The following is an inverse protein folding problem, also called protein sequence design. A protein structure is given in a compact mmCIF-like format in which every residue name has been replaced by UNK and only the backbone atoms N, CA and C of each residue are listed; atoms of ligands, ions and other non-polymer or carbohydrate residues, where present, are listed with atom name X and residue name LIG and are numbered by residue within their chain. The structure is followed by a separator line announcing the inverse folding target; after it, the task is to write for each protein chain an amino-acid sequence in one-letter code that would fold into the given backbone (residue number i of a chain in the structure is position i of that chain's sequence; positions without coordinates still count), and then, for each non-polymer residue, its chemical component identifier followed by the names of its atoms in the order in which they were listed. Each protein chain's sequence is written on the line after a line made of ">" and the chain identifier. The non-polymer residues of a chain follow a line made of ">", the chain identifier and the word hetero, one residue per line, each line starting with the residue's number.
data_IF_074724494295
#
_entry.id   IF_074724494295
#
_cell.length_a   1.000
_cell.length_b   1.000
_cell.length_c   1.000
_cell.angle_alpha   90.00
_cell.angle_beta   90.00
_cell.angle_gamma   90.00
#
_symmetry.space_group_name_H-M   'P 1'
#
loop_
_entity.id
_entity.type
_entity.pdbx_description
1 polymer ?
#
# COMPACT_ATOMS: atom_id res chain seq x y z
N UNK A 1 16.44 0.21 -24.04
CA UNK A 1 15.10 0.50 -24.05
C UNK A 1 14.25 -0.93 -23.86
N UNK A 2 13.28 -1.58 -22.76
CA UNK A 2 12.45 -2.71 -23.11
C UNK A 2 11.12 -2.42 -23.72
N UNK A 3 10.80 -3.09 -25.03
CA UNK A 3 10.00 -3.22 -25.39
C UNK A 3 8.88 -4.41 -25.36
N UNK A 4 7.66 -4.36 -24.82
CA UNK A 4 6.78 -5.57 -25.40
C UNK A 4 5.85 -5.95 -26.90
N UNK A 5 5.99 -7.17 -27.21
CA UNK A 5 5.38 -7.51 -28.39
C UNK A 5 3.91 -7.71 -27.78
N UNK A 6 3.03 -7.20 -28.00
CA UNK A 6 1.19 -8.17 -27.66
C UNK A 6 0.89 -8.61 -29.08
N UNK A 7 0.71 -9.57 -29.06
CA UNK A 7 -0.15 -10.57 -30.45
C UNK A 7 -1.77 -10.79 -29.60
N UNK A 8 -2.57 -9.81 -29.48
CA UNK A 8 -4.12 -9.63 -29.12
C UNK A 8 -5.20 -10.85 -29.50
N UNK A 9 -6.41 -10.83 -29.79
CA UNK A 9 -7.54 -11.67 -29.71
C UNK A 9 -7.28 -13.15 -29.21
N UNK A 10 -6.52 -13.43 -28.30
CA UNK A 10 -6.73 -14.80 -27.45
C UNK A 10 -7.53 -14.31 -26.22
N UNK A 11 -8.72 -15.65 -25.80
CA UNK A 11 -9.14 -15.65 -24.67
C UNK A 11 -8.28 -15.88 -23.54
N UNK A 12 -8.50 -15.55 -22.17
CA UNK A 12 -7.80 -15.80 -20.77
C UNK A 12 -8.63 -16.40 -20.00
N UNK A 13 -8.09 -17.85 -20.11
CA UNK A 13 -8.54 -19.20 -19.66
C UNK A 13 -7.58 -19.52 -18.59
N UNK A 14 -7.99 -20.26 -17.28
CA UNK A 14 -6.98 -21.13 -16.38
C UNK A 14 -7.65 -20.60 -15.43
N UNK A 15 -6.64 -21.06 -13.72
CA UNK A 15 -6.78 -21.22 -12.93
C UNK A 15 -5.08 -20.14 -12.67
N UNK A 16 -5.01 -19.21 -11.59
CA UNK A 16 -4.14 -18.52 -10.98
C UNK A 16 -3.99 -18.45 -9.59
N UNK A 17 -2.74 -18.29 -8.97
CA UNK A 17 -2.73 -17.89 -7.78
C UNK A 17 -2.45 -16.34 -7.77
N UNK A 18 -3.05 -15.32 -6.70
CA UNK A 18 -2.64 -13.98 -6.63
C UNK A 18 -1.51 -13.81 -5.19
N UNK A 19 -0.64 -13.04 -5.95
CA UNK A 19 0.66 -12.68 -5.57
C UNK A 19 0.58 -11.91 -4.06
N UNK A 20 1.20 -11.77 -3.24
CA UNK A 20 1.17 -10.77 -1.81
C UNK A 20 1.12 -9.50 -2.38
N UNK A 21 0.33 -8.61 -1.73
CA UNK A 21 0.33 -7.11 -1.80
C UNK A 21 1.60 -6.46 -1.62
N UNK A 22 1.52 -5.50 -3.21
CA UNK A 22 2.44 -4.47 -2.92
C UNK A 22 2.34 -3.63 -1.69
N UNK A 23 0.83 -3.19 -1.71
CA UNK A 23 0.69 -1.94 -0.84
C UNK A 23 0.91 -2.25 0.10
N UNK A 24 0.79 -3.76 0.95
CA UNK A 24 1.14 -4.22 2.08
C UNK A 24 2.30 -4.27 2.37
N UNK A 25 3.14 -5.14 1.44
CA UNK A 25 4.36 -5.52 1.87
C UNK A 25 5.46 -4.29 1.89
N UNK A 26 5.35 -3.23 1.67
CA UNK A 26 6.28 -2.05 1.94
C UNK A 26 6.07 -1.57 3.23
N UNK A 27 5.08 -0.50 3.85
CA UNK A 27 4.87 -0.94 5.19
C UNK A 27 5.42 -1.97 5.98
N UNK A 28 4.78 -2.96 5.71
CA UNK A 28 5.51 -4.46 6.44
C UNK A 28 7.08 -4.08 6.68
N UNK A 29 7.62 -4.13 5.19
CA UNK A 29 8.88 -4.21 5.23
C UNK A 29 9.71 -3.06 5.84
N UNK A 30 8.81 -2.11 6.06
CA UNK A 30 9.95 -0.54 6.62
C UNK A 30 9.83 -1.00 8.15
N UNK A 31 8.25 -1.06 8.95
CA UNK A 31 7.84 -1.98 9.60
C UNK A 31 8.91 -2.92 10.59
N UNK A 32 9.80 -3.54 9.73
CA UNK A 32 10.46 -4.76 10.32
C UNK A 32 11.71 -4.25 11.17
N UNK A 33 12.19 -2.80 11.13
CA UNK A 33 12.92 -2.35 11.77
C UNK A 33 12.72 -2.02 12.97
N UNK A 34 11.52 -1.81 13.76
CA UNK A 34 11.20 -1.30 14.92
C UNK A 34 11.55 -2.04 15.60
N UNK A 35 11.52 -3.61 15.82
CA UNK A 35 12.29 -3.99 16.64
C UNK A 35 13.63 -3.90 17.10
N UNK A 36 14.22 -3.77 16.00
CA UNK A 36 16.30 -3.93 15.91
C UNK A 36 16.39 -5.63 16.07
N UNK A 37 15.71 -6.61 15.82
CA UNK A 37 15.61 -7.75 15.68
C UNK A 37 15.55 -8.60 14.24
N UNK A 38 15.31 -9.60 13.75
CA UNK A 38 14.98 -10.48 13.12
C UNK A 38 13.50 -10.58 12.40
N UNK A 39 12.99 -10.50 11.39
CA UNK A 39 11.68 -10.17 10.69
C UNK A 39 12.25 -11.62 10.03
N UNK A 40 11.08 -12.19 9.54
CA UNK A 40 10.82 -13.12 8.46
C UNK A 40 9.64 -13.00 7.49
N UNK A 41 9.68 -12.43 6.34
CA UNK A 41 8.38 -12.39 5.59
C UNK A 41 8.55 -13.15 4.50
N UNK A 42 6.64 -13.61 4.11
CA UNK A 42 6.43 -14.54 3.08
C UNK A 42 5.37 -13.92 2.30
N UNK A 43 5.18 -14.53 1.10
CA UNK A 43 4.59 -13.68 0.01
C UNK A 43 4.89 -12.20 -0.15
N UNK A 44 5.93 -11.93 -0.05
CA UNK A 44 6.03 -10.74 -0.77
C UNK A 44 6.78 -10.16 -2.30
N UNK A 45 6.03 -9.95 -2.86
CA UNK A 45 5.91 -9.63 -4.45
C UNK A 45 7.49 -9.39 -4.71
N UNK A 46 8.47 -9.88 -5.68
CA UNK A 46 9.29 -9.66 -6.30
C UNK A 46 8.97 -8.56 -7.43
N UNK A 47 9.34 -7.60 -7.27
CA UNK A 47 8.79 -6.23 -8.07
C UNK A 47 10.01 -5.21 -7.44
N UNK A 48 9.34 -4.20 -8.56
CA UNK A 48 10.55 -3.66 -8.63
C UNK A 48 10.83 -2.48 -7.14
N UNK A 49 9.41 -2.10 -6.45
CA UNK A 49 9.71 -1.41 -5.42
C UNK A 49 9.69 -2.11 -4.20
N UNK A 50 9.20 -3.26 -4.13
CA UNK A 50 9.95 -3.76 -2.75
C UNK A 50 11.54 -3.91 -2.76
N UNK A 51 12.03 -4.45 -4.09
CA UNK A 51 13.14 -4.68 -4.06
C UNK A 51 14.32 -3.20 -3.30
N UNK A 52 13.65 -1.98 -4.18
CA UNK A 52 13.75 -0.66 -3.50
C UNK A 52 13.80 -0.66 -2.35
N UNK A 53 12.90 -0.49 -1.81
CA UNK A 53 12.36 -0.70 0.31
C UNK A 53 13.57 -1.82 0.65
N UNK A 54 13.85 -2.85 0.02
CA UNK A 54 14.74 -3.70 0.61
C UNK A 54 16.68 -3.22 0.40
N UNK A 55 16.54 -2.11 -0.33
CA UNK A 55 18.17 -1.93 -0.37
C UNK A 55 18.14 -0.78 0.35
N UNK A 56 16.86 0.05 0.11
CA UNK A 56 17.09 1.29 1.30
C UNK A 56 17.47 0.68 2.58
N UNK A 57 16.74 -0.77 3.01
CA UNK A 57 17.20 -0.73 4.53
C UNK A 57 18.57 -1.59 4.39
N UNK A 58 19.23 -1.92 3.50
CA UNK A 58 20.19 -2.69 3.52
C UNK A 58 21.29 -1.35 3.42
N UNK A 59 21.38 -0.30 2.79
CA UNK A 59 22.11 0.42 2.89
C UNK A 59 22.13 1.39 4.21
N UNK A 60 20.56 1.53 4.81
CA UNK A 60 20.68 1.78 6.35
C UNK A 60 21.09 1.03 7.23
N UNK A 61 21.81 -0.32 7.13
CA UNK A 61 22.38 -1.23 7.98
C UNK A 61 21.83 -2.59 8.11
N UNK A 62 20.75 -2.80 7.52
CA UNK A 62 20.31 -4.14 7.52
C UNK A 62 20.80 -5.18 7.01
N UNK A 63 20.97 -6.50 7.62
CA UNK A 63 21.13 -7.53 6.45
C UNK A 63 19.76 -7.99 5.89
N UNK A 64 20.00 -8.40 4.40
CA UNK A 64 18.74 -8.82 4.00
C UNK A 64 19.19 -10.37 3.41
N UNK A 65 19.03 -11.59 3.45
CA UNK A 65 19.00 -12.83 2.47
C UNK A 65 17.28 -13.24 2.17
N UNK A 66 17.75 -13.79 1.35
CA UNK A 66 16.40 -13.78 0.08
C UNK A 66 16.31 -15.66 -0.41
N UNK A 67 15.34 -16.39 -0.04
CA UNK A 67 16.06 -17.63 -0.38
C UNK A 67 14.26 -18.32 0.14
N UNK A 68 14.29 -19.15 -0.99
CA UNK A 68 13.23 -20.28 -1.10
C UNK A 68 11.94 -19.20 -1.28
N UNK A 69 11.49 -18.13 -1.94
CA UNK A 69 9.98 -17.13 -1.57
C UNK A 69 10.11 -16.69 0.33
N UNK A 70 11.23 -16.57 0.59
CA UNK A 70 11.21 -15.94 2.00
C UNK A 70 11.69 -15.13 2.15
N UNK A 71 12.21 -13.87 2.66
CA UNK A 71 12.88 -12.76 2.87
C UNK A 71 13.15 -12.48 4.55
N UNK A 72 14.30 -12.43 4.89
CA UNK A 72 14.90 -12.48 6.32
C UNK A 72 15.60 -11.18 6.52
N UNK A 73 14.70 -10.01 7.06
CA UNK A 73 15.56 -9.00 7.32
C UNK A 73 16.36 -8.83 8.92
N UNK A 74 17.50 -8.74 8.76
CA UNK A 74 18.26 -8.31 10.00
C UNK A 74 18.31 -7.41 10.58
N UNK A 75 17.81 -6.69 11.38
CA UNK A 75 17.86 -4.84 11.70
C UNK A 75 18.67 -4.89 12.97
N UNK A 76 19.54 -5.80 13.50
CA UNK A 76 19.94 -5.51 14.93
C UNK A 76 20.83 -4.43 14.59
N UNK A 77 21.79 -4.53 13.80
CA UNK A 77 22.87 -3.50 13.20
C UNK A 77 22.98 -2.94 12.55
N UNK A 78 21.18 -1.82 12.29
CA UNK A 78 21.08 -0.97 11.93
C UNK A 78 21.20 0.14 12.57
N UNK A 79 21.84 1.27 12.37
CA UNK A 79 22.70 2.60 12.85
C UNK A 79 22.15 3.83 12.18
N UNK A 80 22.32 3.80 10.87
CA UNK A 80 21.68 4.86 9.27
C UNK A 80 19.96 5.31 9.71
N UNK A 81 20.15 6.73 9.60
CA UNK A 81 18.83 7.16 10.17
C UNK A 81 18.21 8.10 8.75
N UNK A 82 19.20 8.31 7.92
CA UNK A 82 19.54 8.57 6.56
C UNK A 82 18.84 7.68 5.37
N UNK A 83 17.89 8.73 4.44
CA UNK A 83 17.86 7.68 3.42
C UNK A 83 18.27 8.67 2.24
N UNK A 84 18.97 7.06 1.46
CA UNK A 84 19.73 7.85 0.05
C UNK A 84 18.36 8.83 -0.93
N UNK A 85 18.84 10.09 -1.07
CA UNK A 85 17.69 10.58 -1.62
C UNK A 85 17.62 9.97 -3.06
N UNK A 86 18.89 9.57 -3.74
CA UNK A 86 18.72 8.72 -5.42
C UNK A 86 17.41 7.64 -5.04
N UNK A 87 17.28 6.87 -4.15
CA UNK A 87 16.56 5.61 -4.17
C UNK A 87 15.31 6.61 -3.29
N UNK A 88 15.22 7.57 -2.72
CA UNK A 88 13.84 8.48 -2.05
C UNK A 88 13.01 8.52 -3.49
N UNK A 89 14.35 9.07 -4.62
CA UNK A 89 13.32 9.51 -5.84
C UNK A 89 12.82 8.94 -6.79
N UNK A 90 13.14 7.22 -6.62
CA UNK A 90 12.90 6.26 -7.18
C UNK A 90 11.40 6.00 -7.16
N UNK A 91 10.86 6.29 -5.63
CA UNK A 91 9.26 5.72 -5.31
C UNK A 91 9.00 6.44 -4.54
N UNK A 92 7.60 7.08 -4.45
CA UNK A 92 6.91 7.73 -3.65
C UNK A 92 6.57 6.98 -2.39
N UNK A 93 6.01 5.87 -2.34
CA UNK A 93 5.99 5.04 -1.41
C UNK A 93 7.15 5.20 -0.07
N UNK A 94 8.61 5.58 -0.82
CA UNK A 94 9.57 5.70 0.20
C UNK A 94 9.60 6.52 1.40
N UNK A 95 8.75 8.05 1.56
CA UNK A 95 8.16 7.82 2.69
C UNK A 95 7.74 7.53 4.28
N UNK A 96 7.52 6.62 3.49
CA UNK A 96 6.46 5.67 4.38
C UNK A 96 7.78 4.82 5.69
N UNK A 97 8.45 4.94 5.06
CA UNK A 97 9.99 4.87 6.15
C UNK A 97 10.24 5.56 7.07
N UNK A 98 9.83 6.95 6.87
CA UNK A 98 9.80 7.82 8.21
C UNK A 98 9.43 7.60 9.28
N UNK A 99 8.06 6.95 9.52
CA UNK A 99 7.70 6.81 10.56
C UNK A 99 8.76 5.52 11.54
N UNK A 100 8.54 4.80 10.63
CA UNK A 100 9.68 3.57 11.32
C UNK A 100 10.79 3.70 12.21
N UNK A 101 11.73 4.34 10.85
CA UNK A 101 13.04 5.10 11.02
C UNK A 101 12.81 5.91 12.70
N UNK A 102 11.73 6.97 12.69
CA UNK A 102 11.30 7.94 13.43
C UNK A 102 10.92 6.68 14.87
N UNK A 103 9.93 6.11 15.03
CA UNK A 103 9.80 5.31 15.81
C UNK A 103 11.03 4.30 16.16
N UNK A 104 11.93 3.85 15.77
CA UNK A 104 13.26 3.33 16.49
C UNK A 104 13.92 4.29 16.80
N UNK A 105 14.75 5.33 16.31
CA UNK A 105 16.32 6.03 16.11
C UNK A 105 15.40 7.85 17.01
N UNK A 106 13.97 8.07 17.15
CA UNK A 106 13.85 9.25 16.76
C UNK A 106 14.42 10.75 16.56
N UNK A 107 15.04 10.05 14.78
CA UNK A 107 15.52 10.87 14.56
C UNK A 107 15.39 10.42 12.68
N UNK A 108 14.99 10.94 11.81
CA UNK A 108 15.21 10.49 10.19
C UNK A 108 15.42 11.91 9.72
N UNK A 109 16.00 11.82 8.69
CA UNK A 109 16.49 12.88 7.16
C UNK A 109 16.18 11.63 6.11
N UNK A 110 15.20 12.65 5.12
CA UNK A 110 14.64 12.42 3.95
C UNK A 110 14.69 13.47 2.83
N UNK A 111 14.84 12.84 1.35
CA UNK A 111 14.41 14.15 0.55
C UNK A 111 12.74 14.03 0.43
N UNK A 112 12.06 14.87 -0.57
CA UNK A 112 10.98 14.73 -0.86
C UNK A 112 10.79 13.84 -1.61
N UNK A 113 9.71 12.49 -1.83
CA UNK A 113 9.60 10.93 -2.69
C UNK A 113 9.34 11.89 -4.08
N UNK A 114 10.07 11.04 -4.81
CA UNK A 114 9.64 11.56 -6.05
C UNK A 114 8.89 10.04 -6.83
N UNK A 115 9.16 9.85 -8.16
CA UNK A 115 8.88 8.47 -8.88
C UNK A 115 7.21 8.49 -9.27
N UNK A 116 6.62 9.86 -9.41
CA UNK A 116 5.36 9.79 -10.09
C UNK A 116 4.82 10.66 -10.28
N UNK A 117 4.92 10.60 -11.77
CA UNK A 117 4.19 12.42 -12.42
C UNK A 117 2.87 12.42 -12.79
N UNK A 118 1.52 11.10 -11.94
CA UNK A 118 0.39 11.83 -11.64
C UNK A 118 0.07 12.84 -10.50
N UNK A 119 0.65 14.07 -11.19
CA UNK A 119 0.08 15.13 -10.33
C UNK A 119 0.61 15.33 -8.98
N UNK A 120 0.85 16.67 -8.27
CA UNK A 120 0.79 17.25 -7.19
C UNK A 120 0.73 16.14 -5.97
N UNK A 121 1.45 15.88 -5.06
CA UNK A 121 0.90 14.29 -3.69
C UNK A 121 1.86 15.14 -2.81
N UNK A 122 1.27 15.99 -2.00
CA UNK A 122 1.58 16.34 -0.77
C UNK A 122 1.92 15.95 0.54
N UNK A 123 3.60 15.52 1.41
CA UNK A 123 3.31 14.59 1.95
C UNK A 123 3.19 15.74 3.37
N UNK A 124 2.24 16.86 3.50
CA UNK A 124 1.94 17.67 4.54
C UNK A 124 1.02 16.55 6.02
N UNK A 125 0.42 15.91 4.99
CA UNK A 125 -0.42 14.94 6.10
C UNK A 125 0.54 14.07 6.84
N UNK A 126 1.43 13.60 6.35
CA UNK A 126 2.43 12.92 7.08
C UNK A 126 3.30 13.70 7.94
N UNK A 127 3.74 14.99 7.72
CA UNK A 127 4.54 15.73 8.78
C UNK A 127 3.37 16.30 9.91
N UNK A 128 2.59 16.81 9.00
CA UNK A 128 1.42 17.26 10.22
C UNK A 128 0.61 16.03 11.58
N UNK A 129 0.87 14.66 11.00
CA UNK A 129 0.81 13.95 11.63
C UNK A 129 1.97 13.60 13.01
N UNK A 130 2.98 13.69 12.16
CA UNK A 130 4.48 13.62 12.86
C UNK A 130 4.44 14.58 14.06
N UNK A 131 4.26 15.84 13.78
CA UNK A 131 4.71 17.35 14.21
C UNK A 131 3.44 16.87 15.36
N UNK A 132 2.38 16.46 15.06
CA UNK A 132 1.57 16.04 16.49
C UNK A 132 1.57 14.88 17.48
N UNK A 133 3.04 13.82 17.26
CA UNK A 133 3.35 13.22 18.10
C UNK A 133 4.92 13.58 18.86
N UNK A 134 5.23 15.12 18.93
CA UNK A 134 6.58 15.76 19.04
C UNK A 134 7.47 16.21 18.34
N UNK A 135 7.34 15.65 17.19
CA UNK A 135 8.30 15.46 16.43
C UNK A 135 8.80 17.27 15.92
N UNK A 136 9.83 17.41 16.36
CA UNK A 136 10.66 18.73 15.12
C UNK A 136 11.16 18.40 13.90
N UNK A 137 10.42 19.33 12.93
CA UNK A 137 10.62 18.86 11.88
C UNK A 137 10.96 20.16 10.95
N UNK A 138 12.17 20.12 10.19
CA UNK A 138 13.05 21.34 9.96
C UNK A 138 12.81 20.74 8.25
N UNK A 139 12.68 21.68 7.55
CA UNK A 139 13.05 21.71 5.91
C UNK A 139 14.08 22.68 5.07
N UNK A 140 15.36 22.04 5.15
CA UNK A 140 16.36 22.89 4.53
C UNK A 140 17.06 22.20 3.15
N UNK A 141 17.69 22.83 2.49
CA UNK A 141 18.31 22.79 1.45
C UNK A 141 17.26 21.29 0.05
N UNK A 142 16.27 20.78 0.46
CA UNK A 142 15.73 19.72 -0.42
C UNK A 142 15.52 18.52 0.60
N UNK A 143 15.97 18.34 1.80
CA UNK A 143 15.63 17.91 2.73
C UNK A 143 15.10 17.71 4.09
N UNK A 144 14.07 16.93 4.61
CA UNK A 144 13.41 17.03 5.72
C UNK A 144 13.77 16.44 6.62
N UNK A 145 14.28 17.32 7.93
CA UNK A 145 14.91 16.54 8.72
C UNK A 145 13.82 16.71 10.66
N UNK A 146 14.29 15.57 10.72
CA UNK A 146 12.72 15.11 11.99
C UNK A 146 13.60 14.23 13.11
N UNK A 147 13.58 15.49 14.31
CA UNK A 147 13.96 14.75 15.29
C UNK A 147 13.31 14.96 17.05
N UNK A 148 13.65 14.37 17.62
CA UNK A 148 12.78 14.64 18.81
C UNK A 148 13.15 13.43 19.85
N UNK A 149 13.35 13.98 20.96
CA UNK A 149 13.62 13.41 22.39
C UNK A 149 13.16 12.20 22.69
N UNK A 150 11.53 12.11 22.43
CA UNK A 150 11.01 10.65 23.04
C UNK A 150 9.71 11.45 21.99
N UNK A 151 9.06 10.62 21.69
CA UNK A 151 7.66 10.18 20.82
C UNK A 151 6.44 9.94 22.32
N UNK A 152 5.67 11.43 21.85
CA UNK A 152 4.56 11.31 22.90
C UNK A 152 3.12 10.74 22.11
N UNK A 153 2.48 10.29 22.69
CA UNK A 153 1.02 9.81 22.11
C UNK A 153 0.17 10.81 21.94
N UNK A 154 -0.71 11.26 21.25
CA UNK A 154 -1.64 12.00 20.88
C UNK A 154 -2.78 11.99 20.34
N UNK A 155 -3.74 13.14 20.03
CA UNK A 155 -5.08 12.68 19.21
C UNK A 155 -4.86 13.42 18.07
N UNK A 156 -5.24 12.58 17.27
CA UNK A 156 -4.37 13.23 15.50
C UNK A 156 -5.50 12.59 15.20
N UNK A 157 -6.33 13.77 14.25
CA UNK A 157 -7.13 14.23 13.30
C UNK A 157 -6.28 14.62 12.18
N UNK A 158 -6.81 13.55 11.02
CA UNK A 158 -6.54 13.54 9.90
C UNK A 158 -7.36 14.58 8.66
N UNK A 159 -7.19 15.71 8.11
CA UNK A 159 -8.12 15.90 7.22
C UNK A 159 -8.55 15.32 6.30
N UNK A 160 -7.99 14.58 5.69
CA UNK A 160 -8.25 13.25 4.49
C UNK A 160 -7.70 11.85 4.59
N UNK A 161 -8.53 10.73 4.77
CA UNK A 161 -7.81 9.16 5.29
C UNK A 161 -6.95 8.55 4.16
N UNK A 162 -5.52 9.29 4.29
CA UNK A 162 -4.52 9.44 3.80
C UNK A 162 -3.90 7.66 4.42
N UNK A 163 -3.51 6.68 3.57
CA UNK A 163 -3.10 5.50 3.90
C UNK A 163 -1.67 5.76 4.27
N UNK A 164 -1.05 6.56 3.37
CA UNK A 164 0.47 6.15 4.07
C UNK A 164 0.89 7.68 4.75
N UNK A 165 -0.15 8.43 5.28
CA UNK A 165 -0.18 8.84 6.41
C UNK A 165 -0.10 8.58 8.24
N UNK A 166 -1.61 7.48 7.41
CA UNK A 166 -2.09 6.38 8.92
C UNK A 166 -0.83 5.85 8.64
N UNK A 167 -0.16 4.76 7.82
CA UNK A 167 0.69 3.74 8.14
C UNK A 167 2.00 4.49 8.91
N UNK A 168 2.58 5.74 8.62
CA UNK A 168 4.02 6.45 9.17
C UNK A 168 3.33 6.98 10.43
N UNK A 169 2.11 7.32 10.53
CA UNK A 169 1.93 7.81 12.68
C UNK A 169 1.48 6.34 13.09
N UNK A 170 1.20 5.43 12.97
CA UNK A 170 0.94 4.12 13.36
C UNK A 170 2.74 3.52 13.85
N UNK A 171 3.74 3.47 12.54
CA UNK A 171 4.71 2.96 13.24
C UNK A 171 5.56 4.45 14.18
N UNK A 172 5.65 4.87 13.75
CA UNK A 172 5.85 6.49 14.62
C UNK A 172 5.51 6.23 16.45
N UNK A 173 4.59 5.83 16.30
CA UNK A 173 3.35 5.68 17.62
C UNK A 173 3.54 4.86 18.38
N UNK A 174 4.09 2.92 17.94
CA UNK A 174 3.92 1.82 18.61
C UNK A 174 5.52 1.75 19.62
N UNK A 175 6.15 2.42 19.64
CA UNK A 175 6.88 2.76 20.49
C UNK A 175 6.96 4.10 21.60
N UNK A 176 6.36 5.02 21.16
CA UNK A 176 5.78 6.05 21.52
C UNK A 176 5.62 5.91 23.36
N UNK A 177 5.73 6.99 24.06
CA UNK A 177 4.86 7.01 25.26
C UNK A 177 3.27 7.50 25.25
N UNK A 178 2.79 6.41 26.13
CA UNK A 178 0.94 7.09 26.33
C UNK A 178 0.59 6.35 25.13
N UNK A 179 -1.24 6.82 24.83
CA UNK A 179 -1.81 6.42 23.71
C UNK A 179 -2.29 7.40 22.25
N UNK A 180 -2.02 6.84 21.06
CA UNK A 180 -2.01 7.93 20.40
C UNK A 180 -3.54 7.24 19.32
N UNK A 181 -4.56 8.11 19.24
CA UNK A 181 -5.80 8.16 18.39
C UNK A 181 -5.84 8.58 17.05
N UNK A 182 -5.54 8.08 16.11
CA UNK A 182 -5.88 8.78 14.70
C UNK A 182 -6.99 8.44 14.66
N UNK A 183 -7.71 9.74 14.17
CA UNK A 183 -9.27 10.13 13.49
C UNK A 183 -9.53 10.33 11.88
N UNK A 184 -10.11 9.55 11.20
CA UNK A 184 -10.40 9.50 10.06
C UNK A 184 -9.17 8.80 9.49
N UNK A 185 -8.72 7.71 9.74
CA UNK A 185 -7.92 6.92 9.56
C UNK A 185 -7.90 6.36 8.11
N UNK A 186 -7.34 6.02 7.31
CA UNK A 186 -7.38 5.00 6.11
C UNK A 186 -7.84 3.55 6.48
N UNK A 187 -9.00 3.33 5.72
CA UNK A 187 -9.42 1.93 6.24
C UNK A 187 -9.28 0.98 5.25
N UNK A 188 -8.40 1.22 4.66
CA UNK A 188 -7.70 -0.18 3.18
C UNK A 188 -7.08 -1.13 4.21
N UNK A 189 -7.36 -2.28 3.52
CA UNK A 189 -7.12 -3.54 3.91
C UNK A 189 -5.50 -3.60 4.85
N UNK A 190 -4.45 -2.73 3.26
CA UNK A 190 -3.15 -3.06 4.19
C UNK A 190 -2.79 -2.40 5.32
N UNK A 191 -3.56 -1.63 5.92
CA UNK A 191 -3.97 -1.02 7.01
C UNK A 191 -3.94 -1.86 8.50
N UNK A 192 -4.97 -3.22 8.31
CA UNK A 192 -5.21 -3.80 8.89
C UNK A 192 -4.32 -4.68 8.66
N UNK A 193 -3.62 -5.33 7.68
CA UNK A 193 -2.03 -5.91 7.60
C UNK A 193 -1.38 -5.31 8.56
N UNK A 194 -0.90 -4.57 8.23
CA UNK A 194 -0.08 -3.35 9.03
C UNK A 194 -0.02 -3.91 10.47
N UNK A 195 -1.68 -3.14 11.02
CA UNK A 195 -2.07 -4.04 12.79
C UNK A 195 -1.41 -5.07 12.69
N UNK A 196 -2.09 -6.18 11.69
CA UNK A 196 -2.02 -7.78 12.13
C UNK A 196 -0.07 -7.87 12.16
N UNK A 197 0.34 -7.23 11.74
CA UNK A 197 1.86 -7.93 11.68
C UNK A 197 2.60 -7.11 13.19
N UNK A 198 2.49 -5.71 12.84
CA UNK A 198 3.27 -5.19 14.35
C UNK A 198 2.35 -5.82 15.92
N UNK A 199 1.32 -5.84 15.75
CA UNK A 199 0.55 -6.67 16.67
C UNK A 199 1.24 -8.10 17.17
N UNK A 200 1.45 -8.58 16.09
CA UNK A 200 2.40 -10.01 16.22
C UNK A 200 3.57 -9.58 16.74
N UNK A 201 4.09 -8.60 16.39
CA UNK A 201 5.55 -8.24 17.08
C UNK A 201 5.64 -7.56 18.41
N UNK A 202 4.41 -7.63 19.20
CA UNK A 202 4.11 -7.31 20.71
C UNK A 202 3.71 -5.95 20.60
N UNK A 203 3.13 -5.25 19.21
CA UNK A 203 2.10 -3.79 19.92
C UNK A 203 0.95 -4.09 19.81
N UNK A 204 0.46 -2.71 20.51
CA UNK A 204 -0.78 -2.88 20.90
C UNK A 204 -2.03 -1.63 20.21
N UNK A 205 -2.37 -2.58 19.11
CA UNK A 205 -3.19 -1.45 18.11
C UNK A 205 -4.66 -2.16 17.84
N UNK A 206 -5.20 -1.34 17.51
CA UNK A 206 -6.70 -2.03 17.57
C UNK A 206 -7.26 -0.50 16.43
N UNK A 207 -8.55 -1.05 16.16
CA UNK A 207 -9.45 -0.22 15.21
C UNK A 207 -8.83 -0.52 13.52
N UNK A 208 -7.94 -0.89 13.33
CA UNK A 208 -7.16 -0.83 11.61
C UNK A 208 -8.92 -1.78 10.87
N UNK A 209 -8.81 -0.57 9.29
CA UNK A 209 -10.35 -1.29 9.26
C UNK A 209 -11.66 -0.37 9.37
N UNK A 210 -11.37 0.83 10.55
CA UNK A 210 -12.04 1.68 10.56
C UNK A 210 -11.55 2.84 10.60
N UNK A 211 -12.14 3.98 10.93
CA UNK A 211 -11.56 5.69 10.98
C UNK A 211 -11.32 6.22 12.23
N UNK A 212 -10.97 5.44 13.03
CA UNK A 212 -10.54 5.99 14.39
C UNK A 212 -9.55 4.44 14.71
N UNK A 213 -8.33 4.69 14.87
CA UNK A 213 -7.41 3.68 15.18
C UNK A 213 -6.52 4.00 16.62
N UNK A 214 -6.38 3.27 17.26
CA UNK A 214 -6.07 3.54 18.99
C UNK A 214 -4.70 2.52 18.94
N UNK A 215 -3.36 3.34 19.35
CA UNK A 215 -2.10 2.90 19.52
C UNK A 215 -1.61 3.07 21.08
N UNK A 216 -1.55 1.81 22.03
CA UNK A 216 -0.85 2.21 23.48
C UNK A 216 0.45 1.58 23.14
N UNK A 217 2.04 2.94 23.12
CA UNK A 217 2.92 2.84 23.15
C UNK A 217 3.25 1.17 23.89
N UNK A 218 4.39 0.16 23.43
CA UNK A 218 5.41 0.11 23.87
C UNK A 218 6.63 0.07 24.24
N UNK A 219 6.88 -0.84 25.32
CA UNK A 219 8.37 -0.36 25.51
C UNK A 219 9.33 -1.43 24.48
N UNK A 220 9.08 -2.40 24.09
CA UNK A 220 9.67 -3.48 23.18
C UNK A 220 8.75 -4.06 22.04
N UNK A 221 9.27 -4.52 20.85
CA UNK A 221 8.94 -5.28 20.00
C UNK A 221 9.99 -6.56 20.17
N UNK A 222 9.28 -7.75 19.42
CA UNK A 222 9.80 -8.98 19.51
C UNK A 222 10.51 -9.21 17.67
N UNK A 223 11.09 -10.11 17.55
CA UNK A 223 11.20 -11.22 16.41
C UNK A 223 9.47 -11.78 15.30
N UNK A 224 9.90 -11.40 14.20
CA UNK A 224 8.48 -12.42 14.12
C UNK A 224 8.71 -12.43 12.67
N UNK A 225 7.39 -13.75 12.42
CA UNK A 225 7.61 -14.49 11.29
C UNK A 225 5.97 -14.14 10.53
N UNK A 226 5.65 -13.35 9.52
CA UNK A 226 4.34 -13.04 8.82
C UNK A 226 4.49 -13.23 7.50
N UNK A 227 3.44 -13.85 6.97
CA UNK A 227 2.71 -13.59 5.85
C UNK A 227 2.03 -12.39 5.20
N UNK A 228 2.12 -11.83 4.24
CA UNK A 228 1.61 -10.74 3.80
C UNK A 228 0.20 -11.00 2.90
N UNK A 229 -0.70 -10.36 3.16
CA UNK A 229 -2.02 -10.46 2.71
C UNK A 229 -1.82 -10.99 1.32
N UNK A 230 -3.05 -11.06 0.04
CA UNK A 230 -2.80 -11.14 -1.11
C UNK A 230 -3.19 -9.98 -1.77
N UNK A 231 -2.64 -9.48 -3.10
CA UNK A 231 -2.81 -8.29 -3.75
C UNK A 231 -4.17 -7.91 -4.32
N UNK A 232 -5.27 -7.38 -3.24
CA UNK A 232 -6.25 -6.70 -4.15
C UNK A 232 -6.21 -6.29 -5.52
N UNK A 233 -5.40 -5.59 -6.09
CA UNK A 233 -5.49 -4.46 -6.86
C UNK A 233 -4.78 -6.11 -8.34
N UNK A 234 -4.23 -6.73 -8.16
CA UNK A 234 -3.56 -7.35 -8.83
C UNK A 234 -4.53 -8.52 -9.01
N UNK A 235 -5.58 -9.13 -8.41
CA UNK A 235 -6.63 -9.80 -8.24
C UNK A 235 -7.59 -9.07 -9.17
N UNK A 236 -8.00 -7.79 -9.36
CA UNK A 236 -9.00 -6.90 -9.87
C UNK A 236 -8.18 -6.56 -11.24
N UNK A 237 -6.88 -6.28 -11.64
CA UNK A 237 -6.06 -6.35 -12.90
C UNK A 237 -6.76 -7.91 -13.55
N UNK A 238 -6.60 -8.73 -13.06
CA UNK A 238 -6.81 -10.23 -13.71
C UNK A 238 -8.30 -10.75 -14.06
N UNK A 239 -8.83 -10.19 -12.95
CA UNK A 239 -10.33 -10.12 -13.55
C UNK A 239 -10.85 -9.05 -14.84
N UNK A 240 -10.50 -8.03 -14.80
CA UNK A 240 -10.61 -7.37 -15.79
C UNK A 240 -9.72 -7.54 -16.81
N UNK A 241 -8.99 -7.86 -17.08
CA UNK A 241 -8.18 -8.66 -18.20
C UNK A 241 -8.91 -9.84 -18.81
N UNK A 242 -9.30 -10.64 -17.77
CA UNK A 242 -10.23 -11.56 -18.37
C UNK A 242 -11.88 -11.34 -19.47
N UNK A 243 -11.91 -10.24 -18.12
CA UNK A 243 -13.22 -9.54 -18.99
C UNK A 243 -12.92 -8.89 -20.75
N UNK A 244 -12.33 -7.80 -20.54
CA UNK A 244 -11.96 -7.37 -21.63
C UNK A 244 -11.21 -8.44 -23.00
N UNK A 245 -11.11 -9.71 -22.32
CA UNK A 245 -10.69 -10.69 -23.76
C UNK A 245 -12.20 -11.82 -23.64
N UNK A 246 -13.12 -11.92 -22.91
CA UNK A 246 -14.07 -12.49 -23.17
C UNK A 246 -13.96 -13.67 -22.72
N UNK A 247 -12.79 -14.24 -21.58
CA UNK A 247 -12.53 -15.50 -21.21
C UNK A 247 -13.32 -16.37 -19.95
N UNK A 248 -12.66 -17.25 -19.02
CA UNK A 248 -12.69 -17.50 -18.51
C UNK A 248 -11.13 -18.03 -17.14
N UNK A 249 -12.00 -17.30 -15.94
CA UNK A 249 -10.24 -17.57 -14.49
C UNK A 249 -11.44 -17.78 -13.36
N UNK A 250 -10.26 -18.99 -13.07
CA UNK A 250 -10.38 -19.11 -11.36
C UNK A 250 -8.77 -18.66 -10.82
N UNK A 251 -9.28 -17.18 -10.11
CA UNK A 251 -8.20 -16.76 -9.32
C UNK A 251 -8.51 -17.35 -7.53
N UNK A 252 -7.04 -18.01 -7.32
CA UNK A 252 -6.86 -18.72 -5.87
C UNK A 252 -6.32 -17.58 -5.34
N UNK A 253 -6.26 -17.60 -3.76
CA UNK A 253 -5.47 -16.73 -2.68
C UNK A 253 -5.88 -15.48 -2.40
N UNK A 254 -7.40 -15.23 -3.12
CA UNK A 254 -8.08 -14.10 -3.01
C UNK A 254 -9.15 -13.67 -1.82
N UNK A 255 -8.51 -12.65 -1.33
CA UNK A 255 -9.44 -11.84 -0.35
C UNK A 255 -10.68 -11.53 -0.81
N UNK A 256 -11.90 -12.17 -1.51
CA UNK A 256 -13.25 -11.32 -2.19
C UNK A 256 -13.65 -9.93 -1.32
N UNK A 257 -13.96 -10.30 0.56
CA UNK A 257 -14.23 -8.94 0.96
C UNK A 257 -13.21 -7.92 0.66
N UNK A 258 -12.19 -8.02 0.12
CA UNK A 258 -11.19 -6.54 -0.58
C UNK A 258 -11.30 -5.99 -1.59
N UNK A 259 -12.32 -7.04 -2.70
CA UNK A 259 -12.40 -6.37 -3.67
C UNK A 259 -13.83 -6.52 -4.43
N UNK A 260 -15.21 -6.22 -3.41
CA UNK A 260 -16.38 -6.41 -2.92
C UNK A 260 -17.05 -5.09 -4.63
N UNK A 261 -16.26 -3.81 -4.73
CA UNK A 261 -16.42 -2.49 -5.15
C UNK A 261 -16.26 -3.05 -6.76
N UNK A 262 -15.40 -4.02 -6.88
CA UNK A 262 -14.20 -4.18 -8.32
C UNK A 262 -15.26 -5.73 -8.73
N UNK A 263 -15.94 -6.38 -8.14
CA UNK A 263 -16.69 -7.80 -8.37
C UNK A 263 -18.03 -7.18 -8.68
N UNK A 264 -18.61 -6.13 -8.17
CA UNK A 264 -20.11 -5.85 -8.08
C UNK A 264 -19.90 -4.73 -9.48
N UNK A 265 -19.27 -4.14 -9.93
CA UNK A 265 -18.73 -3.11 -11.00
C UNK A 265 -18.61 -4.56 -12.73
N UNK A 266 -17.98 -5.59 -11.95
CA UNK A 266 -17.99 -6.81 -13.31
C UNK A 266 -19.31 -7.29 -13.69
N UNK A 267 -20.14 -7.38 -12.37
CA UNK A 267 -20.90 -8.08 -12.53
C UNK A 267 -22.43 -7.36 -12.93
N UNK A 268 -22.25 -5.73 -12.96
CA UNK A 268 -22.83 -5.15 -13.90
C UNK A 268 -22.81 -4.56 -15.42
N UNK A 269 -21.79 -5.26 -15.20
CA UNK A 269 -20.87 -4.89 -16.71
C UNK A 269 -21.26 -6.43 -17.85
N UNK A 270 -21.47 -7.40 -16.44
CA UNK A 270 -22.69 -8.57 -17.16
C UNK A 270 -21.50 -9.82 -17.37
N UNK A 271 -20.33 -9.60 -16.31
CA UNK A 271 -19.77 -10.97 -16.11
C UNK A 271 -20.58 -11.58 -14.94
N UNK A 272 -20.42 -13.19 -15.25
CA UNK A 272 -20.95 -13.87 -14.12
C UNK A 272 -19.63 -14.42 -12.99
N UNK A 273 -20.08 -13.99 -11.92
CA UNK A 273 -19.01 -14.07 -11.14
C UNK A 273 -19.36 -15.20 -9.64
N UNK A 274 -18.89 -15.93 -9.66
CA UNK A 274 -18.44 -17.33 -8.24
C UNK A 274 -17.77 -16.64 -6.91
N UNK A 275 -18.12 -16.37 -6.25
CA UNK A 275 -16.98 -15.71 -4.99
C UNK A 275 -16.96 -16.94 -4.12
N UNK A 276 -15.87 -17.98 -4.02
CA UNK A 276 -15.45 -18.72 -3.07
C UNK A 276 -15.12 -18.09 -1.55
N UNK A 277 -14.80 -18.87 -0.77
CA UNK A 277 -14.20 -18.24 0.71
C UNK A 277 -12.54 -17.70 0.27
N UNK A 278 -11.91 -18.15 -0.80
CA UNK A 278 -10.56 -17.61 -1.05
C UNK A 278 -10.04 -17.54 -1.84
N UNK A 279 -11.22 -17.92 -3.43
CA UNK A 279 -11.38 -17.24 -4.79
C UNK A 279 -12.56 -16.56 -5.10
N UNK A 280 -12.43 -16.64 -6.38
CA UNK A 280 -13.34 -15.95 -6.97
C UNK A 280 -13.20 -16.26 -8.64
N UNK A 281 -14.43 -16.75 -9.55
CA UNK A 281 -14.24 -17.75 -10.80
C UNK A 281 -14.91 -16.58 -11.40
N UNK A 282 -14.96 -15.92 -12.97
CA UNK A 282 -15.04 -14.89 -13.55
C UNK A 282 -15.68 -15.91 -14.83
N UNK A 283 -16.33 -15.42 -15.85
CA UNK A 283 -16.85 -15.89 -16.97
C UNK A 283 -17.47 -14.31 -17.07
N UNK A 284 -16.43 -14.00 -18.45
CA UNK A 284 -16.67 -12.89 -19.26
C UNK A 284 -17.95 -13.52 -20.02
N UNK A 285 -18.83 -12.60 -20.52
CA UNK A 285 -19.78 -12.20 -21.52
C UNK A 285 -19.01 -12.08 -22.86
N UNK A 286 -19.79 -11.78 -24.32
CA UNK A 286 -19.47 -11.92 -25.47
C UNK A 286 -18.93 -10.77 -25.70
N UNK A 287 -19.53 -9.62 -24.97
CA UNK A 287 -19.34 -8.50 -25.49
C UNK A 287 -19.81 -7.83 -23.74
N UNK A 288 -18.93 -7.11 -22.64
CA UNK A 288 -19.32 -6.03 -21.79
C UNK A 288 -20.47 -4.55 -21.43
N UNK A 289 -20.88 -4.75 -21.51
CA UNK A 289 -22.29 -3.56 -20.89
C UNK A 289 -21.68 -2.32 -20.05
N UNK A 290 -21.66 -1.07 -20.67
CA UNK A 290 -21.06 0.42 -20.23
C UNK A 290 -21.64 0.51 -19.17
N UNK A 291 -20.48 0.60 -17.86
CA UNK A 291 -20.95 1.16 -16.13
C UNK A 291 -20.43 2.42 -15.94
N UNK A 292 -20.74 3.46 -15.02
CA UNK A 292 -19.82 4.46 -14.29
C UNK A 292 -19.33 4.01 -13.27
N UNK A 293 -18.15 4.08 -13.05
CA UNK A 293 -17.50 4.25 -12.32
C UNK A 293 -17.13 5.40 -11.21
N UNK A 294 -17.33 5.98 -10.28
CA UNK A 294 -16.59 6.76 -9.02
C UNK A 294 -15.54 6.11 -7.93
N UNK A 295 -14.09 6.66 -8.15
CA UNK A 295 -13.53 6.49 -6.89
C UNK A 295 -13.35 7.48 -5.76
N UNK A 296 -13.35 6.09 -4.78
CA UNK A 296 -13.57 6.54 -3.49
C UNK A 296 -12.70 5.83 -2.34
N UNK A 297 -12.39 6.65 -1.51
CA UNK A 297 -11.89 5.67 0.14
C UNK A 297 -12.36 4.16 0.07
N UNK A 298 -11.63 3.39 0.92
CA UNK A 298 -12.27 1.63 0.73
C UNK A 298 -13.28 2.54 2.19
N UNK A 299 -14.28 1.72 2.21
CA UNK A 299 -14.45 0.26 0.94
C UNK A 299 -15.70 0.93 -0.12
N UNK A 300 -14.83 1.86 -0.74
CA UNK A 300 -15.43 2.25 -2.37
C UNK A 300 -14.57 1.99 -3.03
N UNK A 301 -15.06 2.17 -4.39
CA UNK A 301 -14.07 1.56 -5.74
C UNK A 301 -12.69 2.33 -5.57
N UNK A 302 -11.66 1.48 -5.70
CA UNK A 302 -10.46 1.71 -5.40
C UNK A 302 -9.42 2.44 -6.29
N UNK A 303 -9.24 3.96 -6.38
CA UNK A 303 -8.01 4.46 -6.98
C UNK A 303 -6.94 3.71 -8.22
N UNK A 304 -6.37 2.78 -7.54
CA UNK A 304 -5.43 2.03 -8.31
C UNK A 304 -6.12 0.96 -9.58
N UNK A 305 -7.79 0.87 -9.77
CA UNK A 305 -8.33 0.33 -10.08
C UNK A 305 -9.31 1.47 -11.16
N UNK A 306 -8.82 2.37 -11.46
CA UNK A 306 -9.83 3.04 -11.83
C UNK A 306 -9.07 3.33 -13.36
N UNK A 307 -7.60 3.16 -13.88
CA UNK A 307 -7.25 3.17 -15.17
C UNK A 307 -7.40 1.63 -15.73
N UNK A 308 -6.95 0.76 -15.24
CA UNK A 308 -7.73 -0.58 -15.62
C UNK A 308 -9.10 -0.69 -15.72
N UNK A 309 -9.72 -0.28 -15.30
CA UNK A 309 -10.97 -0.47 -15.43
C UNK A 309 -11.45 0.42 -16.64
N UNK A 310 -11.18 1.47 -16.66
CA UNK A 310 -11.62 2.62 -17.89
C UNK A 310 -10.98 2.10 -19.11
N UNK A 311 -9.54 1.18 -19.12
CA UNK A 311 -9.14 0.47 -20.30
C UNK A 311 -10.24 -0.77 -20.79
N UNK A 312 -10.71 -1.60 -19.53
CA UNK A 312 -11.63 -2.62 -19.39
C UNK A 312 -12.68 -2.26 -20.77
N UNK A 313 -13.76 -1.05 -20.06
CA UNK A 313 -14.55 -0.51 -20.44
C UNK A 313 -14.47 0.27 -22.10
N UNK A 314 -13.33 0.66 -22.64
CA UNK A 314 -13.36 1.15 -24.20
C UNK A 314 -13.93 -0.11 -24.73
N UNK A 315 -14.16 -1.38 -24.83
CA UNK A 315 -14.65 -2.33 -25.43
C UNK A 315 -16.17 -2.78 -25.06
N UNK A 316 -16.78 -1.79 -24.36
CA UNK A 316 -18.35 -2.33 -23.89
C UNK A 316 -18.94 -1.40 -25.09
N UNK A 317 -20.42 -1.69 -24.97
CA UNK A 317 -21.62 -1.31 -25.41
C UNK A 317 -22.15 -0.46 -24.65
N UNK A 318 -21.76 1.22 -25.40
CA UNK A 318 -22.52 2.12 -24.48
C UNK A 318 -21.94 3.12 -24.04
N UNK A 319 -22.39 3.87 -23.30
CA UNK A 319 -21.13 4.77 -23.06
C UNK A 319 -21.08 5.01 -21.02
N UNK A 320 -19.80 4.92 -20.77
CA UNK A 320 -19.14 4.70 -19.47
C UNK A 320 -18.90 6.33 -18.99
N UNK A 321 -18.87 6.76 -17.94
CA UNK A 321 -18.26 7.75 -17.38
C UNK A 321 -17.73 7.12 -16.43
N UNK A 322 -16.49 7.71 -16.16
CA UNK A 322 -15.04 7.00 -14.96
C UNK A 322 -15.00 8.41 -14.44
N UNK A 323 -15.23 8.91 -13.25
CA UNK A 323 -14.86 9.73 -12.35
C UNK A 323 -14.08 9.61 -11.27
N UNK A 324 -12.45 10.31 -10.88
CA UNK A 324 -11.81 10.16 -10.20
C UNK A 324 -12.30 11.19 -8.53
N UNK A 325 -11.95 10.79 -7.70
CA UNK A 325 -12.58 11.62 -6.42
C UNK A 325 -11.59 12.36 -6.11
N UNK A 326 -9.87 11.68 -6.10
CA UNK A 326 -8.90 12.53 -5.92
C UNK A 326 -8.06 13.14 -7.13
N UNK A 327 -7.87 14.89 -6.49
CA UNK A 327 -7.48 15.62 -7.60
C UNK A 327 -5.61 15.18 -8.05
N UNK A 328 -5.82 13.77 -7.93
CA UNK A 328 -4.12 12.85 -8.19
C UNK A 328 -4.65 12.35 -9.85
N UNK A 329 -5.89 12.35 -10.28
CA UNK A 329 -5.85 11.68 -12.15
C UNK A 329 -7.39 12.27 -12.34
N UNK A 330 -7.88 13.38 -11.39
CA UNK A 330 -9.21 14.25 -12.15
C UNK A 330 -8.66 14.95 -13.43
N UNK A 331 -7.18 15.61 -13.41
CA UNK A 331 -6.42 16.49 -14.45
C UNK A 331 -6.10 15.87 -15.20
N UNK A 332 -5.78 14.33 -15.56
CA UNK A 332 -5.37 13.54 -16.35
C UNK A 332 -6.65 13.77 -17.79
N UNK A 333 -6.52 14.64 -18.77
CA UNK A 333 -7.20 14.83 -19.92
C UNK A 333 -6.73 14.03 -21.07
N UNK A 334 -7.03 13.27 -22.10
CA UNK A 334 -6.79 13.17 -23.72
C UNK A 334 -5.11 13.95 -23.96
N UNK A 335 -5.30 15.43 -23.77
CA UNK A 335 -4.30 16.22 -24.04
C UNK A 335 -3.49 16.27 -23.12
N UNK A 336 -3.17 15.35 -21.98
CA UNK A 336 -1.92 15.32 -20.86
C UNK A 336 -1.35 14.04 -21.27
N UNK A 337 -1.52 12.99 -22.30
CA UNK A 337 -1.57 12.13 -22.48
C UNK A 337 -0.86 12.11 -24.18
#
# INVERSE_FOLDING_TARGET
>A
MISYIIEGGRRLEGTLEVSGSKNASLPIIAASILSGKITKLYNVPNIHDTQITLKILEILGCKIYKRNGKIVIDSSNMEEHKIPDDLMRQMRSSVVLAGAILGRFKKATFSYPGGCDIGSRPIDLHLKGLRKLGIEIEEEAGYINCKTNQIIGSKIQLDFPSVGATENIIMASVLAEGETIITNAAMEPEIVDLQNFLNKMGAKIKGAGTNVIKIDGVKTLKNVSYNVMPDRIEAGTLLCATAITGGKIELNKVEPIHIGPVISKLEESGCKINVGKNSVILEAPKRLKAVDIKTMPYPGFPTDMQSIFTGMLTTAKGTSMTVSYTHLRAHETSQDL
#
